data_IF_838356610122
#
_entry.id   IF_838356610122
#
_cell.length_a   1.000
_cell.length_b   1.000
_cell.length_c   1.000
_cell.angle_alpha   90.00
_cell.angle_beta   90.00
_cell.angle_gamma   90.00
#
_symmetry.space_group_name_H-M   'P 1'
#
loop_
_entity.id
_entity.type
_entity.pdbx_description
1 polymer ?
#
# COMPACT_ATOMS: atom_id res chain seq x y z
N UNK A 1 -8.35 15.70 -2.28
CA UNK A 1 -7.21 14.41 -3.02
C UNK A 1 -7.20 13.45 -1.61
N UNK A 2 -7.50 12.11 -2.04
CA UNK A 2 -7.36 11.60 -0.89
C UNK A 2 -6.17 9.99 -1.39
N UNK A 3 -5.32 9.70 -0.29
CA UNK A 3 -4.10 9.20 -0.67
C UNK A 3 -3.62 8.29 0.88
N UNK A 4 -3.09 7.22 0.33
CA UNK A 4 -2.67 6.19 1.63
C UNK A 4 -1.32 5.90 1.74
N UNK A 5 -1.19 5.74 3.26
CA UNK A 5 -0.31 5.43 3.80
C UNK A 5 -0.56 3.88 3.56
N UNK A 6 0.93 3.38 3.08
CA UNK A 6 0.54 1.87 2.82
C UNK A 6 1.67 1.26 4.30
N UNK A 7 1.29 -0.17 4.72
CA UNK A 7 2.03 -0.13 5.60
C UNK A 7 1.89 -2.13 5.65
N UNK A 8 3.12 -2.75 6.40
CA UNK A 8 3.38 -3.76 6.22
C UNK A 8 2.73 -4.68 7.63
N UNK A 9 1.91 -5.51 7.38
CA UNK A 9 1.21 -6.07 9.27
C UNK A 9 2.59 -6.47 10.15
N UNK A 10 2.66 -5.85 11.33
CA UNK A 10 3.71 -6.16 12.61
C UNK A 10 5.18 -4.83 11.64
N UNK A 11 4.98 -3.98 10.97
CA UNK A 11 6.30 -3.16 10.60
C UNK A 11 5.62 -1.96 10.91
N UNK A 12 6.23 -1.39 12.19
CA UNK A 12 6.15 0.31 12.67
C UNK A 12 6.13 1.49 11.03
N UNK A 13 7.25 1.14 10.27
CA UNK A 13 7.57 2.22 9.47
C UNK A 13 6.44 2.10 7.71
N UNK A 14 6.25 3.15 7.11
CA UNK A 14 4.98 2.82 5.97
C UNK A 14 5.91 1.88 4.98
N UNK A 15 5.49 1.17 4.02
CA UNK A 15 6.05 0.78 2.64
C UNK A 15 6.16 2.09 1.87
N UNK A 16 4.91 2.69 1.90
CA UNK A 16 5.22 4.03 0.63
C UNK A 16 4.30 5.45 1.30
N UNK A 17 4.29 6.16 0.87
CA UNK A 17 3.24 7.26 1.30
C UNK A 17 2.66 7.74 0.23
N UNK A 18 1.52 8.39 0.47
CA UNK A 18 0.57 9.23 -1.21
C UNK A 18 0.56 8.63 -2.07
N UNK A 19 0.29 7.44 -1.60
CA UNK A 19 -0.11 6.25 -2.48
C UNK A 19 -1.90 6.54 -3.33
N UNK A 20 -1.73 6.57 -4.46
CA UNK A 20 -3.17 6.73 -4.64
C UNK A 20 -3.47 5.58 -6.15
N UNK A 21 -2.97 4.65 -6.06
CA UNK A 21 -3.21 3.69 -6.87
C UNK A 21 -2.71 2.40 -5.81
N UNK A 22 -3.62 1.16 -5.79
CA UNK A 22 -3.02 -0.12 -5.22
C UNK A 22 -3.48 -1.45 -6.44
N UNK A 23 -2.24 -1.79 -6.83
CA UNK A 23 -2.99 -2.81 -7.84
C UNK A 23 -2.35 -4.58 -7.31
N UNK A 24 -3.19 -5.23 -7.33
CA UNK A 24 -2.32 -6.64 -6.91
C UNK A 24 -1.80 -7.30 -8.30
N UNK A 25 -1.27 -8.16 -7.83
CA UNK A 25 -0.19 -9.20 -9.36
C UNK A 25 -0.04 -10.09 -8.48
N UNK A 26 -0.94 -11.10 -8.46
CA UNK A 26 0.03 -12.30 -7.70
C UNK A 26 0.00 -12.31 -6.56
N UNK A 27 1.37 -12.73 -6.25
CA UNK A 27 1.92 -12.50 -4.50
C UNK A 27 2.42 -11.10 -4.11
N UNK A 28 1.99 -10.26 -4.91
CA UNK A 28 2.36 -9.02 -4.92
C UNK A 28 1.77 -7.99 -5.03
N UNK A 29 1.89 -6.58 -4.60
CA UNK A 29 1.00 -5.13 -4.79
C UNK A 29 2.12 -4.72 -5.12
N UNK A 30 1.67 -4.16 -6.30
CA UNK A 30 1.81 -2.73 -6.70
C UNK A 30 1.39 -1.44 -5.91
N UNK A 31 2.10 -0.46 -5.68
CA UNK A 31 1.85 1.04 -4.65
C UNK A 31 2.29 2.19 -6.16
N UNK A 32 1.90 2.93 -6.14
CA UNK A 32 1.99 4.35 -6.84
C UNK A 32 1.61 5.61 -6.46
N UNK A 33 2.62 6.61 -6.15
CA UNK A 33 1.56 7.88 -6.20
C UNK A 33 1.12 8.55 -7.36
N UNK A 34 1.13 10.43 -6.30
CA UNK A 34 0.63 11.09 -6.84
C UNK A 34 1.54 11.59 -8.82
N UNK A 35 2.81 11.41 -8.29
CA UNK A 35 4.18 11.61 -9.38
C UNK A 35 4.65 10.42 -10.15
N UNK A 36 3.71 9.32 -9.98
CA UNK A 36 3.68 8.15 -10.70
C UNK A 36 5.11 7.45 -10.38
N UNK A 37 5.43 7.39 -9.48
CA UNK A 37 6.67 6.86 -8.52
C UNK A 37 6.02 5.27 -8.42
N UNK A 38 6.56 4.26 -8.23
CA UNK A 38 6.16 3.58 -7.96
C UNK A 38 6.91 2.54 -7.03
N UNK A 39 6.09 1.27 -6.07
CA UNK A 39 7.04 0.32 -5.47
C UNK A 39 6.08 -0.78 -5.78
N UNK A 40 6.96 -1.91 -5.74
CA UNK A 40 6.45 -3.41 -4.99
C UNK A 40 6.93 -4.03 -4.14
N UNK A 41 5.81 -4.53 -3.31
CA UNK A 41 5.67 -5.49 -2.17
C UNK A 41 5.73 -6.67 -2.63
N UNK A 42 5.95 -8.05 -1.85
CA UNK A 42 5.00 -9.29 -1.92
C UNK A 42 4.74 -9.30 -0.61
N UNK A 43 3.21 -9.45 -0.72
CA UNK A 43 2.00 -10.07 0.43
C UNK A 43 1.11 -9.77 -0.36
N UNK A 44 -0.26 -9.52 0.21
CA UNK A 44 -1.96 -8.94 -0.23
C UNK A 44 -2.72 -7.98 0.22
N UNK A 45 -3.54 -6.99 -0.17
CA UNK A 45 -4.36 -6.37 0.89
C UNK A 45 -4.58 -7.13 1.46
N UNK A 46 -4.64 -6.81 2.92
CA UNK A 46 -5.23 -7.37 4.19
C UNK A 46 -6.56 -6.35 4.20
N UNK A 47 -6.58 -4.90 4.67
CA UNK A 47 -7.47 -3.98 4.59
C UNK A 47 -6.88 -2.63 4.24
N UNK A 48 -7.87 -1.93 3.58
CA UNK A 48 -7.81 -0.38 2.66
C UNK A 48 -9.13 0.64 3.89
N UNK A 49 -8.49 1.34 4.60
CA UNK A 49 -9.48 2.08 5.33
C UNK A 49 -8.79 3.68 4.86
N UNK A 50 -10.35 4.24 4.32
CA UNK A 50 -10.34 5.59 3.43
C UNK A 50 -10.52 6.59 4.63
N UNK A 51 -10.76 6.82 5.39
CA UNK A 51 -10.68 7.50 6.54
C UNK A 51 -9.98 7.92 7.17
N UNK A 52 -9.31 6.53 7.54
CA UNK A 52 -8.11 7.18 8.42
C UNK A 52 -6.51 7.12 7.45
N UNK A 53 -7.22 7.18 6.39
CA UNK A 53 -5.81 6.94 4.32
C UNK A 53 -5.03 6.27 4.70
N UNK A 54 -4.87 4.86 5.22
CA UNK A 54 -4.33 3.66 5.54
C UNK A 54 -4.68 2.61 5.14
N UNK A 55 -3.58 1.44 4.10
CA UNK A 55 -3.57 0.36 3.64
C UNK A 55 -2.53 -0.52 4.33
N UNK A 56 -3.08 -1.58 4.57
CA UNK A 56 -2.38 -2.60 5.62
C UNK A 56 -2.40 -3.54 4.50
N UNK A 57 -0.83 -4.40 4.23
CA UNK A 57 -0.52 -5.72 3.94
C UNK A 57 -0.26 -6.59 4.80
N UNK A 58 -0.31 -8.08 4.25
CA UNK A 58 -0.04 -9.36 5.03
C UNK A 58 1.15 -10.10 4.26
N UNK A 59 1.62 -10.89 5.23
CA UNK A 59 2.93 -11.66 3.86
C UNK A 59 1.70 -12.66 3.07
N UNK A 60 2.29 -13.28 1.53
CA UNK A 60 1.43 -14.20 0.86
C UNK A 60 1.38 -15.53 1.33
#
# INVERSE_FOLDING_TARGET
MCELSVYMKGEKDSLMEGVVVLVTRGDKVLMEDILGRTKEAKGRIFEVNITSQKAFLEPA
#
